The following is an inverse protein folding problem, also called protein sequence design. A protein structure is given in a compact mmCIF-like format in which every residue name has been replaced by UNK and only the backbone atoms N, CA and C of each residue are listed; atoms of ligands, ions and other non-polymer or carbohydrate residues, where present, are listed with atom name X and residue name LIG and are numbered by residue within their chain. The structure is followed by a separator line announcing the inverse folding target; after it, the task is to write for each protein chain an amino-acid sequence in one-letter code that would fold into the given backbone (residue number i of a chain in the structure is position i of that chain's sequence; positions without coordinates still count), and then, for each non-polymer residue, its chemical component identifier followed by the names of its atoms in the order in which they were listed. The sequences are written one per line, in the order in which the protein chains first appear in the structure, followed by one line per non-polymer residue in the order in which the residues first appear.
data_IF_447720533389
#
_entry.id   IF_447720533389
#
_cell.length_a   1.000
_cell.length_b   1.000
_cell.length_c   1.000
_cell.angle_alpha   90.00
_cell.angle_beta   90.00
_cell.angle_gamma   90.00
#
_symmetry.space_group_name_H-M   'P 1'
#
loop_
_entity.id
_entity.type
_entity.pdbx_description
1 polymer ?
#
# COMPACT_ATOMS: atom_id res chain seq x y z
N UNK A 1 -10.30 -19.73 7.58
CA UNK A 1 -9.11 -19.92 6.68
C UNK A 1 -8.28 -19.73 8.07
N UNK A 2 -7.23 -20.58 8.56
CA UNK A 2 -6.74 -20.53 9.39
C UNK A 2 -5.64 -19.06 8.86
N UNK A 3 -5.35 -18.38 10.52
CA UNK A 3 -4.58 -17.75 10.37
C UNK A 3 -3.33 -17.71 10.18
N UNK A 4 -2.64 -18.83 10.15
CA UNK A 4 -1.14 -18.86 9.99
C UNK A 4 -1.47 -19.19 8.31
N UNK A 5 -2.17 -19.28 7.24
CA UNK A 5 -2.39 -19.46 6.28
C UNK A 5 -2.41 -17.87 5.84
N UNK A 6 -3.00 -17.04 6.37
CA UNK A 6 -3.54 -15.25 6.07
C UNK A 6 -1.83 -14.74 6.10
N UNK A 7 -1.25 -14.99 7.61
CA UNK A 7 0.08 -14.69 7.77
C UNK A 7 1.19 -14.50 6.98
N UNK A 8 0.98 -16.00 6.43
CA UNK A 8 2.15 -16.49 5.25
C UNK A 8 1.99 -16.23 3.91
N UNK A 9 0.73 -15.92 3.66
CA UNK A 9 0.06 -15.52 2.13
C UNK A 9 0.15 -13.98 2.00
N UNK A 10 0.70 -13.58 3.08
CA UNK A 10 0.39 -11.75 2.86
C UNK A 10 2.10 -11.74 3.22
N UNK A 11 3.19 -11.86 4.13
CA UNK A 11 4.44 -12.33 3.92
C UNK A 11 4.76 -12.57 2.45
N UNK A 12 4.36 -13.29 1.91
CA UNK A 12 4.64 -14.27 0.94
C UNK A 12 4.88 -12.86 -0.54
N UNK A 13 3.24 -12.63 -0.67
CA UNK A 13 2.90 -11.99 -1.07
C UNK A 13 3.11 -10.36 -0.98
N UNK A 14 3.66 -9.88 -0.09
CA UNK A 14 3.57 -8.44 -0.22
C UNK A 14 5.44 -8.73 -0.24
N UNK A 15 6.90 -9.59 0.16
CA UNK A 15 7.85 -9.23 0.10
C UNK A 15 7.76 -9.51 -1.45
N UNK A 16 7.34 -10.70 -2.04
CA UNK A 16 7.40 -10.65 -3.45
C UNK A 16 7.42 -9.30 -4.62
N UNK A 17 5.81 -8.45 -3.60
CA UNK A 17 5.45 -7.38 -4.26
C UNK A 17 6.95 -6.16 -4.13
N UNK A 18 7.77 -6.13 -2.83
CA UNK A 18 8.31 -5.52 -2.51
C UNK A 18 9.75 -5.77 -3.75
N UNK A 19 10.08 -7.23 -3.45
CA UNK A 19 11.22 -7.36 -4.53
C UNK A 19 10.97 -6.98 -5.98
N UNK A 20 10.17 -7.24 -6.61
CA UNK A 20 9.45 -6.50 -7.78
C UNK A 20 9.54 -5.57 -8.19
N UNK A 21 8.83 -4.36 -6.82
CA UNK A 21 9.38 -3.15 -6.81
C UNK A 21 10.71 -2.90 -6.84
N UNK A 22 11.49 -3.29 -6.04
CA UNK A 22 12.81 -3.01 -5.61
C UNK A 22 13.94 -3.88 -6.94
N UNK A 23 13.78 -4.53 -7.57
CA UNK A 23 14.32 -5.14 -9.12
C UNK A 23 14.09 -3.86 -10.26
N UNK A 24 12.69 -3.75 -10.37
CA UNK A 24 12.44 -2.61 -11.18
C UNK A 24 12.59 -0.66 -10.93
N UNK A 25 12.92 -0.79 -9.77
CA UNK A 25 13.53 0.65 -9.61
C UNK A 25 15.19 0.98 -10.25
N UNK A 26 15.70 0.08 -10.17
CA UNK A 26 17.18 -0.38 -10.90
C UNK A 26 17.10 0.57 -11.74
N UNK A 27 15.73 0.08 -12.97
CA UNK A 27 15.47 0.91 -14.31
C UNK A 27 15.07 2.07 -14.66
N UNK A 28 14.35 2.63 -13.59
CA UNK A 28 13.89 4.19 -13.31
C UNK A 28 15.03 5.07 -13.01
N UNK A 29 14.09 6.11 -13.72
CA UNK A 29 15.13 7.41 -14.07
C UNK A 29 15.04 8.13 -12.50
N UNK A 30 16.31 8.61 -11.99
CA UNK A 30 15.74 9.56 -11.02
C UNK A 30 15.41 10.23 -10.16
N UNK A 31 14.26 10.91 -11.00
CA UNK A 31 12.89 11.64 -10.50
C UNK A 31 11.86 10.24 -10.10
N UNK A 32 11.56 9.19 -10.22
CA UNK A 32 10.45 8.28 -10.09
C UNK A 32 11.02 7.66 -9.03
N UNK A 33 12.89 7.18 -8.41
CA UNK A 33 13.12 6.29 -7.18
C UNK A 33 12.54 6.45 -6.24
N UNK A 34 12.41 8.50 -5.63
CA UNK A 34 11.69 8.09 -4.40
C UNK A 34 10.45 7.75 -4.43
N UNK A 35 9.51 7.89 -5.41
CA UNK A 35 8.34 7.36 -5.04
C UNK A 35 7.68 5.78 -4.88
N UNK A 36 8.49 5.08 -6.18
CA UNK A 36 9.26 3.53 -5.74
C UNK A 36 9.58 3.25 -3.99
N UNK A 37 10.28 4.07 -3.61
CA UNK A 37 10.88 3.64 -2.23
C UNK A 37 9.71 3.76 -1.32
N UNK A 38 9.10 4.98 -1.54
CA UNK A 38 7.89 4.84 -0.41
C UNK A 38 6.74 3.48 -0.91
N UNK A 39 6.69 3.33 -2.04
CA UNK A 39 6.12 2.25 -2.24
C UNK A 39 6.87 0.36 -1.72
N UNK A 40 7.98 0.79 -2.06
CA UNK A 40 8.70 -0.37 -0.85
C UNK A 40 8.45 -0.29 0.69
N UNK A 41 8.96 0.56 0.82
CA UNK A 41 8.82 0.80 2.58
C UNK A 41 7.25 0.61 2.94
N UNK A 42 5.82 0.96 1.71
CA UNK A 42 4.35 -0.14 1.88
C UNK A 42 4.67 -1.14 2.65
N UNK A 43 5.58 -1.63 0.92
CA UNK A 43 4.74 -3.53 1.17
C UNK A 43 6.24 -3.96 2.04
N UNK A 44 7.25 -3.29 2.65
CA UNK A 44 8.29 -4.09 3.78
C UNK A 44 6.90 -4.05 4.86
N UNK A 45 6.62 -3.01 5.55
CA UNK A 45 5.96 -3.08 6.47
C UNK A 45 5.24 -4.18 6.77
N UNK A 46 3.93 -4.44 5.31
CA UNK A 46 3.28 -4.98 5.11
C UNK A 46 3.66 -6.87 5.32
N UNK A 47 5.25 -6.95 4.41
CA UNK A 47 5.39 -8.09 4.92
C UNK A 47 5.94 -8.23 6.19
N UNK A 48 6.64 -7.26 6.78
CA UNK A 48 7.06 -7.71 8.35
C UNK A 48 5.70 -8.07 9.31
N UNK A 49 4.47 -7.68 8.51
CA UNK A 49 3.14 -7.86 9.60
C UNK A 49 2.77 -9.29 9.68
N UNK A 50 2.78 -9.64 8.40
CA UNK A 50 2.82 -11.13 8.09
C UNK A 50 3.20 -11.64 8.81
N UNK A 51 5.27 -11.63 8.78
CA UNK A 51 6.23 -12.81 9.12
C UNK A 51 6.14 -12.46 10.59
N UNK A 52 5.79 -11.97 11.12
CA UNK A 52 5.63 -11.42 12.78
C UNK A 52 4.93 -12.26 13.24
N UNK A 53 3.34 -12.36 12.55
CA UNK A 53 2.08 -13.03 12.76
C UNK A 53 2.23 -14.42 12.60
N UNK A 54 3.04 -15.01 11.16
CA UNK A 54 3.53 -15.78 10.88
C UNK A 54 4.66 -16.23 11.55
N UNK A 55 5.64 -15.92 12.43
CA UNK A 55 6.25 -16.29 13.57
C UNK A 55 6.20 -16.93 14.94
N UNK A 56 4.84 -16.15 15.05
CA UNK A 56 4.20 -15.95 16.61
C UNK A 56 3.54 -17.60 16.11
N UNK A 57 2.78 -17.47 15.25
CA UNK A 57 1.51 -18.46 14.89
C UNK A 57 2.27 -20.04 14.66
N UNK A 58 3.61 -20.43 14.06
CA UNK A 58 4.08 -21.49 13.66
C UNK A 58 5.29 -21.84 14.95
N UNK A 59 6.26 -20.55 15.35
CA UNK A 59 7.52 -21.44 16.38
C UNK A 59 7.06 -20.15 17.53
N UNK A 60 5.77 -20.09 17.63
CA UNK A 60 5.65 -19.25 19.21
C UNK A 60 6.72 -18.37 19.98
N UNK A 61 6.91 -17.42 18.96
CA UNK A 61 7.86 -16.35 19.14
C UNK A 61 7.00 -15.24 19.86
N UNK A 62 7.17 -14.52 20.86
CA UNK A 62 6.85 -12.88 21.30
C UNK A 62 6.41 -12.25 20.58
N UNK A 63 6.28 -11.96 19.57
CA UNK A 63 5.82 -10.71 18.26
C UNK A 63 4.65 -10.28 17.86
N UNK A 64 3.72 -10.27 18.96
CA UNK A 64 2.66 -10.07 18.65
C UNK A 64 2.46 -8.21 18.90
N UNK A 65 3.19 -7.80 19.66
CA UNK A 65 3.45 -5.90 19.80
C UNK A 65 3.89 -5.95 18.44
N UNK A 66 5.20 -6.43 17.67
CA UNK A 66 5.64 -5.90 16.59
C UNK A 66 4.41 -6.37 15.67
N UNK A 67 3.92 -7.41 15.63
CA UNK A 67 2.44 -7.64 14.79
C UNK A 67 1.72 -6.30 14.67
N UNK A 68 1.46 -5.71 15.71
CA UNK A 68 -0.09 -4.87 15.75
C UNK A 68 0.98 -3.35 15.11
N UNK A 69 2.38 -3.88 15.86
CA UNK A 69 2.34 -2.21 15.60
C UNK A 69 3.11 -1.85 13.57
N UNK A 70 3.69 -2.90 13.37
CA UNK A 70 3.46 -3.18 11.82
C UNK A 70 2.27 -3.11 10.98
N UNK A 71 1.04 -3.89 11.71
CA UNK A 71 -0.11 -3.74 10.76
C UNK A 71 -0.29 -2.26 10.88
N UNK A 72 -0.33 -1.88 11.95
CA UNK A 72 -0.91 -0.46 12.10
C UNK A 72 0.06 0.87 11.60
N UNK A 73 1.03 0.62 11.25
CA UNK A 73 2.16 1.12 10.17
C UNK A 73 1.68 1.20 8.30
N UNK A 74 1.25 -0.34 8.60
CA UNK A 74 0.62 -0.54 6.62
C UNK A 74 -0.34 0.18 6.61
N UNK A 75 -1.56 0.36 7.37
CA UNK A 75 -2.66 0.76 6.81
C UNK A 75 -2.33 2.49 6.83
N UNK A 76 -1.60 2.82 7.80
CA UNK A 76 -1.42 4.57 8.50
C UNK A 76 -0.62 5.09 7.97
N UNK A 77 0.28 4.67 7.08
CA UNK A 77 1.16 4.86 6.81
C UNK A 77 1.63 4.02 4.91
N UNK A 78 1.56 3.02 5.21
CA UNK A 78 1.61 2.28 3.81
C UNK A 78 0.94 2.29 3.09
N UNK A 79 -0.40 2.02 3.04
CA UNK A 79 -1.34 3.11 1.97
C UNK A 79 -1.83 4.03 1.50
N UNK A 80 -1.58 4.57 2.48
CA UNK A 80 -1.60 6.62 2.11
C UNK A 80 -0.62 6.84 1.02
N UNK A 81 0.88 6.15 1.07
CA UNK A 81 2.08 6.10 0.36
C UNK A 81 1.57 5.58 -0.94
N UNK A 82 1.19 4.61 -1.18
CA UNK A 82 0.77 3.90 -2.84
C UNK A 82 0.06 4.69 -2.82
N UNK A 83 -1.29 5.39 -2.42
CA UNK A 83 -1.93 5.87 -3.33
C UNK A 83 -1.58 7.23 -3.52
N UNK A 84 -0.83 7.89 -2.91
CA UNK A 84 0.18 9.10 -3.33
C UNK A 84 1.09 8.63 -4.62
N UNK A 85 1.57 7.42 -4.54
CA UNK A 85 2.32 7.13 -5.02
C UNK A 85 2.41 6.76 -6.74
N UNK A 86 0.49 6.03 -6.70
CA UNK A 86 -0.47 5.75 -7.66
C UNK A 86 -0.58 6.74 -8.66
N UNK A 87 -0.41 8.17 -7.78
CA UNK A 87 -1.18 9.34 -8.64
C UNK A 87 -0.16 9.99 -9.59
N UNK A 88 1.26 10.15 -8.07
CA UNK A 88 2.16 11.04 -9.20
C UNK A 88 2.60 10.25 -10.00
N UNK A 89 2.84 8.77 -10.34
CA UNK A 89 2.88 7.75 -11.67
C UNK A 89 1.78 8.25 -12.62
N UNK A 90 0.84 8.27 -12.42
CA UNK A 90 -0.57 8.52 -13.30
C UNK A 90 -0.24 9.82 -14.16
N UNK A 91 0.27 10.60 -13.25
CA UNK A 91 -0.06 11.88 -13.56
C UNK A 91 1.28 11.97 -13.93
N UNK A 92 2.41 11.46 -14.04
CA UNK A 92 3.43 12.03 -14.17
C UNK A 92 4.25 13.21 -13.31
N UNK A 93 3.93 13.23 -12.07
CA UNK A 93 4.27 14.31 -11.31
C UNK A 93 5.73 14.35 -10.86
N UNK A 94 6.77 14.92 -11.19
CA UNK A 94 8.43 14.83 -10.63
C UNK A 94 8.22 15.51 -9.70
N UNK A 95 8.10 14.94 -8.09
CA UNK A 95 8.48 15.54 -6.66
C UNK A 95 10.50 15.43 -6.59
N UNK A 96 10.41 16.26 -5.95
CA UNK A 96 11.42 16.28 -5.05
C UNK A 96 11.70 14.87 -4.33
N UNK A 97 12.85 14.97 -3.75
CA UNK A 97 13.01 14.26 -2.76
C UNK A 97 13.00 14.15 -1.25
N UNK A 98 12.98 15.48 -0.92
CA UNK A 98 12.16 16.47 -0.01
C UNK A 98 11.00 16.77 0.00
N UNK A 99 10.52 16.62 -1.26
CA UNK A 99 8.91 16.35 -0.67
C UNK A 99 7.91 15.34 -0.57
N UNK A 100 8.78 13.97 -1.03
CA UNK A 100 8.67 12.96 -0.52
C UNK A 100 8.74 12.83 1.23
N UNK A 101 10.14 12.92 1.75
CA UNK A 101 9.88 13.10 3.05
C UNK A 101 9.08 14.17 3.97
N UNK A 102 8.60 15.41 3.29
CA UNK A 102 7.81 15.85 3.63
C UNK A 102 6.01 15.51 3.80
N UNK A 103 6.13 14.45 3.03
CA UNK A 103 4.58 13.33 2.91
C UNK A 103 4.69 12.64 4.21
N UNK A 104 5.94 11.44 3.75
CA UNK A 104 6.22 10.81 5.25
C UNK A 104 5.94 11.03 6.29
N UNK A 105 6.61 12.45 6.65
CA UNK A 105 6.52 13.03 7.91
C UNK A 105 5.23 13.44 8.64
N UNK A 106 4.76 14.07 7.08
CA UNK A 106 2.91 14.57 7.57
C UNK A 106 1.98 13.62 8.10
N UNK A 107 2.02 12.58 7.15
CA UNK A 107 1.70 11.34 7.56
C UNK A 107 1.53 10.87 9.35
N UNK A 108 3.18 10.90 9.99
CA UNK A 108 3.51 10.80 10.77
C UNK A 108 2.98 11.55 11.97
N UNK A 109 2.75 13.04 11.53
CA UNK A 109 2.69 14.40 12.23
C UNK A 109 0.36 14.37 12.59
N UNK A 110 0.31 13.95 11.44
CA UNK A 110 -0.58 14.34 11.52
C UNK A 110 -2.17 12.79 11.98
N UNK A 111 -1.16 11.62 12.14
CA UNK A 111 -1.24 10.27 13.15
C UNK A 111 -0.85 10.70 14.30
N UNK A 112 -0.13 11.28 15.20
CA UNK A 112 0.36 11.55 15.95
C UNK A 112 -0.83 12.62 16.91
N UNK A 113 -1.59 13.64 16.07
CA UNK A 113 -2.05 14.70 16.11
C UNK A 113 -3.56 14.27 16.56
N UNK A 114 -4.14 12.99 15.57
CA UNK A 114 -5.26 12.61 15.89
C UNK A 114 -5.41 11.55 16.88
N UNK A 115 -4.33 11.00 17.11
CA UNK A 115 -4.02 9.96 18.22
C UNK A 115 -4.27 11.00 19.61
N UNK A 116 -3.65 12.44 19.82
CA UNK A 116 -3.53 13.43 21.09
C UNK A 116 -5.47 13.93 21.08
N UNK A 117 -6.41 13.76 19.54
CA UNK A 117 -7.54 14.71 19.68
C UNK A 117 -8.17 13.53 20.02
N UNK A 118 -7.41 12.07 20.01
CA UNK A 118 -8.86 11.04 20.30
C UNK A 118 -9.79 10.71 18.73
N UNK A 119 -9.49 11.64 17.71
CA UNK A 119 -9.82 11.34 16.36
C UNK A 119 -9.06 9.94 15.62
N UNK A 120 -8.55 9.16 16.38
CA UNK A 120 -7.67 8.01 15.59
C UNK A 120 -8.81 6.79 14.65
N UNK A 121 -9.79 6.60 14.95
CA UNK A 121 -10.84 6.27 14.28
C UNK A 121 -11.41 7.21 13.11
N UNK A 122 -12.10 8.09 12.85
CA UNK A 122 -11.97 8.96 12.13
C UNK A 122 -10.97 9.38 10.63
N UNK A 123 -9.86 9.18 11.49
CA UNK A 123 -8.12 9.60 10.81
C UNK A 123 -8.47 8.39 9.99
N UNK A 124 -8.08 7.14 10.38
CA UNK A 124 -7.36 5.66 10.10
C UNK A 124 -8.83 5.37 8.70
N UNK A 125 -10.29 5.69 8.84
CA UNK A 125 -10.96 5.73 7.86
C UNK A 125 -10.78 6.44 7.11
N UNK A 126 -11.10 7.82 6.93
CA UNK A 126 -10.52 9.05 6.02
C UNK A 126 -9.09 8.67 4.94
N UNK A 127 -8.41 8.26 5.44
CA UNK A 127 -7.04 8.18 5.34
C UNK A 127 -6.89 6.42 4.22
N UNK A 128 -7.83 5.60 4.71
CA UNK A 128 -7.85 5.00 3.98
C UNK A 128 -8.95 4.51 2.83
N UNK A 129 -9.99 5.58 2.92
CA UNK A 129 -10.95 6.03 1.48
C UNK A 129 -10.14 6.90 0.75
N UNK A 130 -9.43 7.54 0.84
CA UNK A 130 -9.06 8.39 0.09
C UNK A 130 -7.60 7.71 -0.59
N UNK A 131 -6.78 6.95 -0.03
CA UNK A 131 -5.89 5.72 -0.64
C UNK A 131 -6.31 4.73 -1.32
N UNK A 132 -8.30 4.40 -1.30
CA UNK A 132 -8.56 3.60 -1.78
C UNK A 132 -8.80 4.35 -3.51
N UNK A 133 -9.42 5.53 -3.49
CA UNK A 133 -9.80 6.52 -4.03
C UNK A 133 -8.56 7.00 -5.32
N UNK A 134 -7.31 7.70 -4.30
CA UNK A 134 -6.19 7.63 -5.22
C UNK A 134 -5.63 6.43 -6.41
N UNK A 135 -6.25 5.31 -5.35
CA UNK A 135 -5.42 3.90 -6.47
C UNK A 135 -6.65 3.96 -7.59
N UNK A 136 -8.05 4.27 -7.16
CA UNK A 136 -9.07 3.97 -8.10
C UNK A 136 -9.27 5.11 -9.08
N UNK A 137 -8.52 6.16 -8.65
CA UNK A 137 -8.31 7.57 -9.80
C UNK A 137 -7.11 7.20 -10.97
N UNK A 138 -6.16 6.72 -10.02
CA UNK A 138 -5.03 6.46 -11.17
C UNK A 138 -5.26 5.54 -11.93
N UNK A 139 -5.93 4.17 -11.23
CA UNK A 139 -6.80 3.24 -12.47
C UNK A 139 -7.47 3.68 -13.47
N UNK A 140 -8.33 4.82 -13.48
CA UNK A 140 -8.96 5.77 -14.23
C UNK A 140 -8.69 6.39 -15.31
N UNK A 141 -7.46 7.14 -14.90
CA UNK A 141 -6.95 7.70 -15.90
C UNK A 141 -6.12 7.58 -17.06
N UNK A 142 -6.15 5.97 -17.08
CA UNK A 142 -5.38 5.52 -18.65
C UNK A 142 -6.74 4.40 -18.83
N UNK A 143 -7.99 4.76 -18.86
CA UNK A 143 -8.94 4.33 -19.76
C UNK A 143 -8.72 5.26 -20.97
N UNK A 144 -8.96 4.31 -22.31
CA UNK A 144 -9.49 2.73 -22.30
C UNK A 144 -8.59 1.94 -22.08
N UNK A 145 -7.26 1.56 -21.35
CA UNK A 145 -7.00 0.46 -21.53
C UNK A 145 -7.32 -0.42 -19.88
N UNK A 146 -7.83 -1.41 -20.01
CA UNK A 146 -9.07 -2.34 -19.72
C UNK A 146 -8.27 -2.74 -18.34
N UNK A 147 -7.01 -3.33 -18.68
CA UNK A 147 -6.03 -3.95 -17.27
C UNK A 147 -5.36 -2.72 -15.96
N UNK A 148 -4.93 -1.32 -16.58
CA UNK A 148 -4.61 -0.60 -15.66
C UNK A 148 -6.01 -0.27 -14.68
N UNK A 149 -7.10 0.03 -15.41
CA UNK A 149 -8.62 0.62 -14.97
C UNK A 149 -8.92 -0.47 -14.11
N UNK A 150 -8.73 -1.84 -14.36
CA UNK A 150 -9.52 -3.29 -13.83
C UNK A 150 -8.44 -3.18 -12.59
N UNK A 151 -7.07 -3.16 -12.89
CA UNK A 151 -6.06 -2.75 -11.70
C UNK A 151 -6.58 -2.03 -10.51
N UNK A 152 -6.89 -0.98 -10.87
CA UNK A 152 -6.42 0.43 -9.69
C UNK A 152 -8.25 0.13 -9.57
N UNK A 153 -9.07 -0.44 -10.16
CA UNK A 153 -10.59 -0.53 -9.22
C UNK A 153 -10.75 -1.89 -8.32
N UNK A 154 -9.96 -2.76 -8.80
CA UNK A 154 -9.82 -4.50 -7.96
C UNK A 154 -8.81 -3.63 -6.62
N UNK A 155 -7.57 -3.06 -6.67
CA UNK A 155 -6.90 -2.72 -5.60
C UNK A 155 -7.52 -1.44 -4.90
N UNK A 156 -8.19 -0.88 -5.33
CA UNK A 156 -9.00 0.05 -4.34
C UNK A 156 -10.19 -0.34 -3.90
N UNK A 157 -10.60 -1.16 -4.24
CA UNK A 157 -12.31 -2.48 -3.48
C UNK A 157 -10.99 -2.84 -2.52
N UNK A 158 -10.56 -3.68 -3.19
CA UNK A 158 -9.19 -4.27 -1.85
C UNK A 158 -8.61 -3.57 -0.54
N UNK A 159 -8.57 -2.36 -0.60
CA UNK A 159 -8.32 -1.58 0.19
C UNK A 159 -9.81 -1.24 1.21
N UNK A 160 -10.66 -0.54 0.20
CA UNK A 160 -11.81 -0.38 0.96
C UNK A 160 -12.38 -1.28 1.99
N UNK A 161 -12.12 -2.83 1.46
CA UNK A 161 -12.89 -4.20 2.50
C UNK A 161 -11.63 -3.82 3.57
N UNK A 162 -10.39 -3.65 3.82
CA UNK A 162 -9.65 -3.28 4.84
C UNK A 162 -10.19 -2.30 6.06
N UNK A 163 -11.04 -1.35 5.56
CA UNK A 163 -11.13 -0.64 6.14
C UNK A 163 -11.93 -0.73 7.42
N UNK A 164 -11.59 -0.17 9.06
CA UNK A 164 -12.79 -0.11 9.78
C UNK A 164 -13.97 0.28 9.23
N UNK A 165 -15.32 -0.33 9.82
CA UNK A 165 -16.83 0.11 9.34
C UNK A 165 -17.20 0.72 11.06
N UNK A 166 -16.54 0.46 12.13
CA UNK A 166 -16.88 0.95 13.05
C UNK A 166 -17.16 2.31 13.28
N UNK A 167 -18.28 2.66 13.77
CA UNK A 167 -18.86 4.22 13.91
C UNK A 167 -19.83 4.62 12.71
N UNK A 168 -19.86 3.60 11.41
CA UNK A 168 -20.92 3.66 10.78
C UNK A 168 -22.22 2.72 11.31
N UNK A 169 -23.25 3.11 10.93
CA UNK A 169 -24.80 2.97 11.68
C UNK A 169 -24.79 1.21 10.42
N UNK A 170 -24.02 0.64 9.78
CA UNK A 170 -24.23 -0.42 9.15
C UNK A 170 -23.41 -1.91 9.96
N UNK A 171 -22.44 -1.48 11.05
CA UNK A 171 -22.40 -2.43 11.83
C UNK A 171 -20.42 -2.62 11.58
N UNK A 172 -20.16 -3.62 12.25
CA UNK A 172 -19.02 -4.32 12.02
C UNK A 172 -18.24 -4.71 10.65
N UNK A 173 -17.43 -4.14 10.41
CA UNK A 173 -16.50 -4.77 9.13
C UNK A 173 -16.59 -6.55 8.89
N UNK A 174 -17.60 -7.30 8.27
CA UNK A 174 -17.60 -8.69 8.15
C UNK A 174 -16.57 -8.92 7.32
N UNK A 175 -15.73 -8.42 6.59
CA UNK A 175 -14.70 -8.59 6.65
C UNK A 175 -13.15 -8.90 7.13
N UNK A 176 -13.21 -8.22 8.43
CA UNK A 176 -12.09 -8.18 9.44
C UNK A 176 -11.32 -8.92 9.79
N UNK A 177 -11.95 -10.38 9.93
CA UNK A 177 -11.20 -11.41 9.86
C UNK A 177 -10.13 -12.19 9.01
N UNK A 178 -10.23 -11.27 8.21
CA UNK A 178 -9.76 -11.65 7.20
C UNK A 178 -8.97 -10.78 6.63
N UNK A 179 -8.21 -9.44 7.08
CA UNK A 179 -7.31 -8.08 6.62
C UNK A 179 -6.26 -8.95 6.24
N UNK A 180 -5.71 -9.58 6.44
CA UNK A 180 -4.37 -9.99 6.12
C UNK A 180 -4.21 -10.81 5.13
N UNK A 181 -5.60 -11.71 4.52
CA UNK A 181 -5.74 -11.92 3.19
C UNK A 181 -5.83 -10.99 1.93
N UNK A 182 -6.44 -9.97 2.69
CA UNK A 182 -7.07 -9.19 1.55
C UNK A 182 -6.14 -7.99 1.10
N UNK A 183 -4.93 -7.62 2.53
CA UNK A 183 -3.68 -7.60 2.22
C UNK A 183 -2.83 -8.34 1.24
N UNK A 184 -2.58 -9.25 1.52
CA UNK A 184 -2.05 -10.09 0.49
C UNK A 184 -2.56 -10.38 -0.68
N UNK A 185 -3.78 -10.26 -0.97
CA UNK A 185 -4.19 -10.05 -2.46
C UNK A 185 -3.54 -8.74 -3.24
N UNK A 186 -4.57 -7.75 -2.23
CA UNK A 186 -3.63 -6.10 -2.67
C UNK A 186 -2.38 -5.81 -3.23
N UNK A 187 -1.69 -6.47 -2.87
CA UNK A 187 -0.34 -6.31 -2.89
C UNK A 187 0.40 -6.64 -3.89
N UNK A 188 0.43 -7.51 -4.51
CA UNK A 188 0.91 -7.94 -5.80
C UNK A 188 -0.01 -6.94 -7.24
N UNK A 189 -1.26 -6.55 -6.68
CA UNK A 189 -1.77 -6.14 -8.18
C UNK A 189 -1.82 -4.61 -8.01
N UNK A 190 -1.75 -4.07 -6.70
CA UNK A 190 -0.99 -2.94 -6.73
C UNK A 190 0.62 -2.43 -7.09
N UNK A 191 1.63 -3.75 -6.53
CA UNK A 191 2.85 -3.60 -7.36
C UNK A 191 2.96 -3.34 -8.86
N UNK A 192 2.19 -4.81 -9.37
CA UNK A 192 1.87 -4.64 -10.58
C UNK A 192 1.23 -3.23 -11.66
N UNK A 193 0.40 -2.69 -11.12
CA UNK A 193 -0.48 -1.42 -11.17
C UNK A 193 0.21 -0.49 -11.51
N UNK A 194 1.90 -0.28 -10.35
CA UNK A 194 2.33 1.06 -9.71
C UNK A 194 3.34 0.92 -11.40
N UNK A 195 3.93 -0.36 -11.73
CA UNK A 195 5.08 -0.68 -12.71
C UNK A 195 4.34 -0.93 -14.10
N UNK A 196 2.89 -0.25 -14.64
CA UNK A 196 2.66 -0.45 -15.00
C UNK A 196 2.01 0.63 -15.88
N UNK A 197 2.15 2.16 -14.80
CA UNK A 197 1.74 3.48 -14.86
C UNK A 197 2.38 4.08 -15.73
N UNK A 198 2.34 4.66 -16.58
CA UNK A 198 2.75 5.46 -17.88
C UNK A 198 3.86 6.93 -17.03
N UNK A 199 4.09 7.02 -16.22
CA UNK A 199 5.11 7.81 -15.11
C UNK A 199 6.14 6.73 -15.48
N UNK A 200 5.96 5.62 -15.41
CA UNK A 200 7.38 4.59 -15.43
C UNK A 200 8.29 4.86 -16.85
N UNK A 201 8.59 5.99 -16.93
CA UNK A 201 9.82 5.73 -18.10
C UNK A 201 10.91 5.24 -17.52
N UNK A 202 10.45 3.63 -18.36
CA UNK A 202 11.60 2.86 -18.67
C UNK A 202 12.52 3.66 -19.92
N UNK A 203 13.54 4.13 -19.41
CA UNK A 203 14.05 5.08 -20.43
C UNK A 203 14.30 4.53 -22.08
N UNK A 204 14.06 4.90 -22.79
CA UNK A 204 13.93 5.55 -24.22
C UNK A 204 14.88 4.68 -24.66
N UNK A 205 15.30 2.99 -24.54
CA UNK A 205 15.93 2.47 -25.06
C UNK A 205 15.77 1.61 -26.09
N UNK A 206 14.93 1.95 -26.79
CA UNK A 206 14.65 1.36 -28.07
C UNK A 206 14.65 2.54 -29.08
N UNK A 207 16.05 2.58 -29.44
CA UNK A 207 16.40 3.24 -30.15
C UNK A 207 16.89 2.30 -31.20
N UNK A 208 17.00 1.76 -32.05
CA UNK A 208 17.64 0.83 -33.03
C UNK A 208 17.83 2.20 -33.59
N UNK A 209 19.60 2.44 -34.37
CA UNK A 209 20.12 3.46 -35.02
C UNK A 209 20.02 2.88 -36.53
#
# INVERSE_FOLDING_TARGET
MPELLQATLLTLAALASAIWIGTARRGYGEPDQPALFCALLAFSLAAGSGACAAARLSIGLDTLEAERWLMQATLLLGLPLVGVVALTLSRRWIWSRPTWGRIVIGLCAFFELARQLGWSAPYALTLGLLSALLVIYAGLLHWPARLQTSAGVASGALILALQPWGGLSIGPNPLGPYQQFWLALACPIIAWLLLNLPGNLREANRAPA
#
